data_IF_744759308860
#
_entry.id   IF_744759308860
#
_cell.length_a   1.000
_cell.length_b   1.000
_cell.length_c   1.000
_cell.angle_alpha   90.00
_cell.angle_beta   90.00
_cell.angle_gamma   90.00
#
_symmetry.space_group_name_H-M   'P 1'
#
loop_
_entity.id
_entity.type
_entity.pdbx_description
1 polymer ?
#
# COMPACT_ATOMS: atom_id res chain seq x y z
N UNK A 1 5.10 52.68 -52.51
CA UNK A 1 5.38 52.77 -53.72
C UNK A 1 4.77 51.72 -54.72
N UNK A 2 4.33 51.67 -55.82
CA UNK A 2 4.02 50.77 -56.87
C UNK A 2 4.84 49.80 -57.14
N UNK A 3 4.19 47.96 -57.71
CA UNK A 3 3.23 48.02 -58.55
C UNK A 3 2.87 46.67 -58.55
N UNK A 4 1.72 46.43 -59.37
CA UNK A 4 0.83 45.59 -59.99
C UNK A 4 1.71 44.40 -60.65
N UNK A 5 1.06 43.59 -61.00
CA UNK A 5 0.86 42.79 -61.96
C UNK A 5 -0.31 41.52 -61.87
N UNK A 6 -1.51 41.52 -62.89
CA UNK A 6 -2.36 40.41 -62.93
C UNK A 6 -2.30 39.83 -63.97
N UNK A 7 -2.59 38.02 -63.63
CA UNK A 7 -3.26 37.41 -65.25
C UNK A 7 -4.07 36.41 -64.19
N UNK A 8 -5.57 36.60 -64.71
CA UNK A 8 -6.51 35.83 -65.60
C UNK A 8 -6.92 34.14 -65.22
N UNK A 9 -7.97 34.11 -65.30
CA UNK A 9 -9.02 33.05 -65.51
C UNK A 9 -9.18 32.66 -66.87
N UNK A 10 -9.77 31.54 -67.29
CA UNK A 10 -10.43 31.01 -67.94
C UNK A 10 -10.81 29.51 -67.56
N UNK A 11 -11.93 29.40 -67.70
CA UNK A 11 -12.79 27.81 -67.25
C UNK A 11 -13.24 27.74 -68.98
N UNK A 12 -13.69 26.12 -68.75
CA UNK A 12 -14.60 25.76 -69.34
C UNK A 12 -14.26 24.43 -71.08
N UNK A 13 -14.95 23.53 -70.56
CA UNK A 13 -15.63 22.38 -71.58
C UNK A 13 -14.78 21.24 -72.27
N UNK A 14 -15.61 20.27 -72.54
CA UNK A 14 -16.65 19.74 -72.31
C UNK A 14 -16.54 17.91 -72.67
N UNK A 15 -17.44 17.54 -71.68
CA UNK A 15 -17.96 15.80 -71.78
C UNK A 15 -17.45 14.98 -72.71
N UNK A 16 -17.99 13.68 -72.15
CA UNK A 16 -18.54 12.44 -72.46
C UNK A 16 -17.46 11.41 -72.57
N UNK A 17 -17.53 10.02 -71.94
CA UNK A 17 -17.45 8.81 -72.11
C UNK A 17 -17.49 7.70 -71.03
N UNK A 18 -18.82 6.86 -71.43
CA UNK A 18 -18.77 5.65 -70.59
C UNK A 18 -17.76 4.35 -71.33
N UNK A 19 -17.23 3.66 -70.57
CA UNK A 19 -17.05 2.20 -70.99
C UNK A 19 -16.17 1.48 -70.11
N UNK A 20 -16.64 0.10 -69.84
CA UNK A 20 -16.29 -0.62 -68.66
C UNK A 20 -15.06 -1.44 -68.38
N UNK A 21 -14.81 -2.10 -67.92
CA UNK A 21 -13.89 -2.85 -67.50
C UNK A 21 -12.91 -2.46 -66.05
N UNK A 22 -12.27 -2.62 -65.36
CA UNK A 22 -12.07 -4.03 -64.13
C UNK A 22 -11.60 -4.12 -63.68
N UNK A 23 -11.44 -4.84 -62.16
CA UNK A 23 -10.19 -5.05 -61.12
C UNK A 23 -9.15 -3.62 -60.61
N UNK A 24 -10.04 -3.56 -59.52
CA UNK A 24 -8.94 -3.50 -58.24
C UNK A 24 -7.59 -2.53 -58.31
N UNK A 25 -7.62 -2.30 -57.11
CA UNK A 25 -6.88 -1.63 -55.99
C UNK A 25 -7.25 0.08 -55.34
N UNK A 26 -8.11 -0.94 -53.97
CA UNK A 26 -8.61 0.66 -53.18
C UNK A 26 -6.88 -0.04 -52.41
N UNK A 27 -6.12 0.78 -52.52
CA UNK A 27 -5.16 1.14 -51.21
C UNK A 27 -5.77 1.66 -50.44
N UNK A 28 -6.22 0.83 -49.27
CA UNK A 28 -6.25 1.77 -47.83
C UNK A 28 -4.93 1.94 -47.57
N UNK A 29 -4.66 3.29 -46.76
CA UNK A 29 -4.14 3.87 -45.78
C UNK A 29 -3.68 2.65 -45.07
N UNK A 30 -3.35 1.46 -44.94
CA UNK A 30 -2.93 0.97 -43.20
C UNK A 30 -1.99 1.71 -42.46
N UNK A 31 -2.41 2.74 -41.57
CA UNK A 31 -1.83 3.00 -40.82
C UNK A 31 -0.80 1.75 -39.86
N UNK A 32 0.10 1.28 -40.44
CA UNK A 32 0.94 0.50 -39.47
C UNK A 32 1.28 1.21 -38.21
N UNK A 33 0.01 0.57 -37.31
CA UNK A 33 0.74 0.45 -35.73
C UNK A 33 2.41 0.23 -35.43
N UNK A 34 3.03 0.92 -35.63
CA UNK A 34 4.64 1.42 -35.26
C UNK A 34 4.23 0.85 -33.91
N UNK A 35 4.31 -0.24 -33.52
CA UNK A 35 5.28 -0.84 -32.37
C UNK A 35 6.82 -0.32 -31.95
N UNK A 36 6.41 0.53 -31.16
CA UNK A 36 7.68 1.18 -30.91
C UNK A 36 8.30 0.29 -29.83
N UNK A 37 9.51 -0.41 -30.67
CA UNK A 37 10.73 -1.20 -29.64
C UNK A 37 10.99 -0.22 -28.91
N UNK A 38 11.51 -1.08 -27.61
CA UNK A 38 11.70 -0.48 -26.55
C UNK A 38 13.30 -0.30 -26.91
N UNK A 39 13.61 1.28 -26.43
CA UNK A 39 15.04 1.34 -26.49
C UNK A 39 16.17 1.04 -25.22
N UNK A 40 14.95 1.32 -24.47
CA UNK A 40 15.83 1.47 -22.86
C UNK A 40 15.97 0.44 -22.05
N UNK A 41 16.76 0.23 -21.36
CA UNK A 41 17.22 -0.96 -20.25
C UNK A 41 16.27 -0.41 -19.11
N UNK A 42 14.84 -1.53 -18.77
CA UNK A 42 13.96 -1.24 -17.68
C UNK A 42 14.32 -2.18 -16.78
N UNK A 43 14.23 -1.91 -15.34
CA UNK A 43 14.02 -2.72 -14.61
C UNK A 43 12.63 -2.54 -14.15
N UNK A 44 12.21 -3.61 -13.63
CA UNK A 44 10.59 -3.69 -13.26
C UNK A 44 10.75 -5.32 -11.83
N UNK A 45 10.12 -4.58 -11.41
CA UNK A 45 9.81 -5.05 -9.62
C UNK A 45 8.65 -4.82 -8.65
N UNK A 46 8.24 -5.94 -8.35
CA UNK A 46 6.63 -4.96 -6.95
C UNK A 46 7.40 -4.02 -6.18
N UNK A 47 6.85 -3.06 -5.76
CA UNK A 47 6.85 -2.14 -5.15
C UNK A 47 7.25 -1.78 -3.78
N UNK A 48 6.70 -3.26 -3.05
CA UNK A 48 7.13 -3.90 -1.74
C UNK A 48 7.19 -5.68 -1.59
N UNK A 49 7.81 -5.59 -0.83
CA UNK A 49 7.78 -7.18 -0.66
C UNK A 49 6.89 -8.16 0.40
N UNK A 50 5.66 -7.10 0.79
CA UNK A 50 5.05 -7.79 1.41
C UNK A 50 3.19 -6.98 0.93
N UNK A 51 2.02 -7.29 1.15
CA UNK A 51 0.92 -6.79 1.14
C UNK A 51 0.00 -7.44 2.32
N UNK A 52 -1.56 -6.67 2.63
CA UNK A 52 -2.56 -7.59 3.80
C UNK A 52 -3.31 -7.79 2.64
N UNK A 53 -4.19 -8.52 2.65
CA UNK A 53 -5.55 -8.78 1.59
C UNK A 53 -6.96 -9.13 2.74
N UNK A 54 -7.80 -7.83 3.02
CA UNK A 54 -9.10 -8.14 3.85
C UNK A 54 -10.15 -8.95 2.77
N UNK A 55 -10.73 -8.28 1.88
CA UNK A 55 -11.73 -9.11 0.81
C UNK A 55 -10.69 -8.48 -0.48
N UNK A 56 -10.14 -7.28 -0.67
CA UNK A 56 -9.33 -7.32 -1.39
C UNK A 56 -7.84 -6.72 -1.62
N UNK A 57 -6.47 -7.20 -2.36
CA UNK A 57 -5.56 -6.82 -2.34
C UNK A 57 -5.14 -6.06 -3.46
N UNK A 58 -4.50 -4.96 -3.19
CA UNK A 58 -4.05 -4.17 -5.05
C UNK A 58 -3.04 -4.29 -4.78
N UNK A 59 -1.61 -4.90 -5.41
CA UNK A 59 -0.53 -5.15 -5.50
C UNK A 59 0.28 -4.01 -6.74
N UNK A 60 1.20 -3.52 -6.37
CA UNK A 60 2.11 -2.24 -7.26
C UNK A 60 3.73 -2.90 -7.71
N UNK A 61 3.43 -2.73 -9.23
CA UNK A 61 4.90 -3.02 -9.63
C UNK A 61 5.65 -1.71 -10.11
N UNK A 62 6.88 -1.28 -10.04
CA UNK A 62 7.21 0.03 -10.73
C UNK A 62 8.49 -0.35 -11.64
N UNK A 63 8.11 0.12 -12.72
CA UNK A 63 9.35 0.67 -13.67
C UNK A 63 10.53 1.52 -13.42
N UNK A 64 11.76 1.16 -13.33
CA UNK A 64 12.83 2.22 -13.34
C UNK A 64 13.47 2.41 -14.60
N UNK A 65 14.36 2.97 -14.56
CA UNK A 65 15.76 2.82 -16.13
C UNK A 65 16.88 2.08 -15.43
N UNK A 66 17.32 1.44 -15.98
CA UNK A 66 18.77 0.47 -15.59
C UNK A 66 20.12 1.26 -15.46
N UNK A 67 20.20 2.36 -16.30
CA UNK A 67 20.93 3.20 -16.36
C UNK A 67 20.95 4.16 -14.80
N UNK A 68 19.56 4.07 -14.17
CA UNK A 68 20.10 4.91 -12.76
C UNK A 68 18.53 4.34 -12.44
N UNK A 69 18.34 3.06 -11.45
CA UNK A 69 17.51 2.58 -11.17
C UNK A 69 16.94 3.82 -9.91
N UNK A 70 17.04 5.21 -10.07
CA UNK A 70 16.38 6.25 -8.65
C UNK A 70 15.21 7.05 -9.45
N UNK A 71 15.50 6.81 -10.92
CA UNK A 71 14.46 7.15 -12.09
C UNK A 71 13.77 6.42 -12.20
N UNK A 72 11.96 6.97 -12.13
CA UNK A 72 11.08 6.48 -12.88
C UNK A 72 11.55 6.34 -14.75
N UNK A 73 11.11 5.10 -15.30
CA UNK A 73 10.45 4.78 -16.76
C UNK A 73 9.50 4.72 -17.00
N UNK A 74 9.22 5.73 -18.15
CA UNK A 74 7.71 6.23 -18.65
C UNK A 74 7.33 5.39 -19.63
N UNK A 75 6.33 4.10 -19.64
CA UNK A 75 6.01 3.07 -20.52
C UNK A 75 5.66 3.94 -21.55
N UNK A 76 6.08 3.54 -22.97
CA UNK A 76 6.05 4.12 -24.55
C UNK A 76 4.75 3.63 -24.79
N UNK A 77 4.00 2.20 -24.67
CA UNK A 77 3.39 1.36 -24.77
C UNK A 77 2.93 0.74 -23.37
N UNK A 78 1.29 0.29 -23.57
CA UNK A 78 1.24 -0.80 -22.65
C UNK A 78 2.52 -2.00 -22.54
N UNK A 79 2.68 -2.20 -21.38
CA UNK A 79 3.52 -3.22 -21.08
C UNK A 79 3.02 -4.21 -19.63
N UNK A 80 2.47 -5.61 -20.82
CA UNK A 80 2.12 -6.67 -19.65
C UNK A 80 2.79 -7.37 -19.34
N UNK A 81 3.20 -7.68 -17.71
CA UNK A 81 3.72 -8.65 -17.21
C UNK A 81 2.95 -9.94 -16.84
N UNK A 82 3.43 -11.02 -17.09
CA UNK A 82 2.83 -12.31 -16.55
C UNK A 82 3.28 -12.65 -15.07
N UNK A 83 1.42 -12.69 -14.48
CA UNK A 83 2.07 -12.72 -12.82
C UNK A 83 1.91 -14.58 -12.87
N UNK A 84 2.62 -15.35 -11.88
CA UNK A 84 2.61 -16.70 -11.01
C UNK A 84 2.04 -16.25 -9.98
N UNK A 85 1.40 -17.57 -9.13
CA UNK A 85 1.13 -18.25 -8.27
C UNK A 85 1.80 -18.89 -7.42
N UNK A 86 3.28 -18.32 -6.63
CA UNK A 86 4.52 -19.44 -6.36
C UNK A 86 3.61 -20.32 -5.62
N UNK A 87 4.16 -21.45 -5.52
CA UNK A 87 4.07 -22.98 -4.95
C UNK A 87 4.24 -22.76 -3.65
N UNK A 88 4.54 -21.77 -2.83
CA UNK A 88 5.09 -22.00 -1.42
C UNK A 88 3.71 -20.72 -0.90
N UNK A 89 2.63 -20.48 -1.45
CA UNK A 89 1.50 -20.40 -1.02
C UNK A 89 0.25 -21.04 -0.68
N UNK A 90 -0.32 -20.60 0.64
CA UNK A 90 -1.02 -21.81 1.14
C UNK A 90 -2.18 -21.48 1.11
N UNK A 91 -2.61 -20.64 0.27
CA UNK A 91 -3.91 -19.83 -0.43
C UNK A 91 -4.08 -20.53 -1.28
N UNK A 92 -5.49 -20.89 -2.03
CA UNK A 92 -4.91 -21.94 -3.69
C UNK A 92 -5.76 -20.62 -4.13
N UNK A 93 -5.76 -20.58 -5.46
CA UNK A 93 -6.02 -19.75 -6.49
C UNK A 93 -7.83 -20.65 -7.16
N UNK A 94 -8.84 -19.42 -7.03
CA UNK A 94 -9.68 -20.16 -7.54
C UNK A 94 -11.00 -20.81 -6.11
N UNK A 95 -10.09 -20.88 -5.09
CA UNK A 95 -10.81 -21.36 -3.80
C UNK A 95 -11.07 -20.18 -2.76
N UNK A 96 -9.81 -19.84 -2.55
CA UNK A 96 -9.63 -18.94 -1.65
C UNK A 96 -9.56 -17.50 -2.02
N UNK A 97 -8.70 -17.05 -3.18
CA UNK A 97 -8.73 -15.83 -4.26
C UNK A 97 -8.86 -15.79 -5.26
N UNK A 98 -8.99 -14.96 -6.41
CA UNK A 98 -9.04 -14.76 -7.81
C UNK A 98 -8.65 -13.33 -8.06
N UNK A 99 -8.15 -13.25 -9.12
CA UNK A 99 -7.47 -12.08 -9.70
C UNK A 99 -8.73 -11.62 -10.39
N UNK A 100 -8.64 -10.57 -10.21
CA UNK A 100 -10.14 -9.49 -10.55
C UNK A 100 -9.38 -8.81 -11.80
N UNK A 101 -9.59 -9.72 -12.70
CA UNK A 101 -9.95 -9.09 -13.95
C UNK A 101 -8.25 -10.40 -14.84
N UNK A 102 -7.58 -10.19 -15.70
CA UNK A 102 -6.58 -11.19 -16.16
C UNK A 102 -5.52 -10.97 -14.97
N UNK A 103 -4.91 -12.52 -14.88
CA UNK A 103 -3.57 -12.97 -14.11
C UNK A 103 -2.27 -12.57 -15.03
N UNK A 104 -2.43 -10.59 -14.93
CA UNK A 104 -1.09 -10.14 -15.76
C UNK A 104 -1.34 -8.86 -15.10
N UNK A 105 -0.49 -7.97 -14.75
CA UNK A 105 0.12 -6.46 -14.88
C UNK A 105 0.20 -5.83 -15.47
N UNK A 106 -0.59 -5.16 -16.29
CA UNK A 106 -0.49 -3.77 -17.27
C UNK A 106 0.28 -2.70 -16.59
N UNK A 107 1.05 -2.32 -17.08
CA UNK A 107 1.78 -0.69 -17.05
C UNK A 107 1.25 -0.25 -18.30
N UNK A 108 0.26 0.91 -17.70
CA UNK A 108 -0.57 1.54 -19.73
C UNK A 108 0.98 2.60 -19.78
N UNK A 109 0.53 2.95 -20.96
CA UNK A 109 1.16 3.40 -21.65
C UNK A 109 1.21 5.12 -20.80
N UNK A 110 2.51 6.23 -21.06
CA UNK A 110 2.65 7.68 -19.97
C UNK A 110 2.71 6.70 -18.57
N UNK A 111 2.55 5.64 -17.86
CA UNK A 111 2.47 5.21 -16.22
C UNK A 111 4.07 4.65 -16.23
N UNK A 112 4.61 4.51 -15.03
CA UNK A 112 5.59 4.24 -14.41
C UNK A 112 5.33 3.03 -13.19
N UNK A 113 4.28 2.74 -13.19
CA UNK A 113 3.31 1.76 -12.72
C UNK A 113 2.16 1.44 -12.42
N UNK A 114 2.09 0.20 -12.25
CA UNK A 114 0.75 -0.53 -12.61
C UNK A 114 0.57 -1.35 -11.58
N UNK A 115 -1.14 -1.68 -11.35
CA UNK A 115 -1.68 -2.66 -10.12
C UNK A 115 -2.45 -3.90 -10.81
N UNK A 116 -2.76 -4.63 -9.76
CA UNK A 116 -3.13 -5.72 -10.02
C UNK A 116 -4.26 -6.25 -8.83
N UNK A 117 -5.33 -6.64 -8.88
CA UNK A 117 -6.16 -6.56 -7.62
C UNK A 117 -6.69 -7.98 -7.88
N UNK A 118 -6.74 -8.50 -6.46
CA UNK A 118 -6.73 -9.57 -5.72
C UNK A 118 -8.66 -9.62 -5.07
N UNK A 119 -9.33 -10.61 -5.53
CA UNK A 119 -10.40 -10.60 -4.70
C UNK A 119 -10.56 -12.07 -3.75
N UNK A 120 -10.97 -12.04 -2.62
CA UNK A 120 -11.29 -12.91 -1.29
C UNK A 120 -12.48 -13.59 -2.04
N UNK A 121 -12.04 -14.57 -2.21
CA UNK A 121 -13.09 -15.74 -2.33
C UNK A 121 -14.18 -16.57 -1.17
N UNK A 122 -12.71 -16.97 -0.02
CA UNK A 122 -12.95 -18.00 1.02
C UNK A 122 -12.09 -17.95 2.17
N UNK A 123 -12.07 -17.84 2.92
CA UNK A 123 -11.05 -17.90 4.58
C UNK A 123 -10.71 -19.63 5.06
N UNK A 124 -9.56 -19.84 4.79
CA UNK A 124 -9.64 -21.32 5.74
C UNK A 124 -8.21 -21.36 6.35
N UNK A 125 -8.28 -21.93 7.61
CA UNK A 125 -6.87 -21.89 8.50
C UNK A 125 -6.02 -22.36 7.92
N UNK A 126 -4.91 -21.94 7.98
CA UNK A 126 -3.71 -22.00 7.60
C UNK A 126 -3.40 -21.90 5.94
N UNK A 127 -4.57 -21.64 5.17
CA UNK A 127 -4.90 -20.67 3.65
C UNK A 127 -4.65 -19.33 3.86
N UNK A 128 -3.67 -18.47 4.28
CA UNK A 128 -3.35 -17.16 4.63
C UNK A 128 -2.48 -16.38 3.97
N UNK A 129 -1.58 -17.30 3.13
CA UNK A 129 -0.72 -17.00 2.34
C UNK A 129 -0.82 -17.02 1.13
N UNK A 130 -0.64 -15.66 0.20
CA UNK A 130 -0.81 -15.83 -1.28
C UNK A 130 1.15 -15.13 -1.76
N UNK A 131 1.74 -16.50 -2.51
CA UNK A 131 3.38 -15.61 -2.67
C UNK A 131 3.37 -14.80 -4.61
N UNK A 132 2.81 -14.16 -4.95
CA UNK A 132 3.14 -13.99 -6.04
C UNK A 132 4.35 -13.55 -6.92
N UNK A 133 4.23 -13.75 -8.01
CA UNK A 133 5.94 -13.86 -8.67
C UNK A 133 5.41 -12.84 -9.78
N UNK A 134 6.81 -12.17 -9.92
CA UNK A 134 6.45 -11.12 -11.82
C UNK A 134 7.57 -11.65 -12.31
N UNK A 135 6.87 -12.08 -14.22
CA UNK A 135 7.79 -12.62 -14.96
C UNK A 135 8.25 -11.48 -16.21
N UNK A 136 8.98 -11.45 -17.17
CA UNK A 136 9.17 -10.62 -17.60
C UNK A 136 7.69 -10.86 -18.78
N UNK A 137 7.73 -9.65 -19.57
CA UNK A 137 6.54 -9.13 -20.35
C UNK A 137 7.56 -10.45 -21.76
N UNK A 138 6.50 -10.70 -22.15
CA UNK A 138 6.65 -11.71 -23.76
C UNK A 138 7.79 -10.96 -24.65
N UNK A 139 7.38 -9.60 -25.32
CA UNK A 139 8.02 -8.60 -26.06
C UNK A 139 9.05 -7.89 -25.49
N UNK A 140 9.97 -7.58 -25.75
CA UNK A 140 11.40 -7.23 -25.61
C UNK A 140 11.80 -7.15 -24.33
N UNK A 141 11.54 -8.86 -24.29
CA UNK A 141 12.58 -9.43 -22.78
C UNK A 141 14.14 -9.35 -22.62
N UNK A 142 14.94 -9.02 -23.75
CA UNK A 142 16.15 -8.73 -23.31
C UNK A 142 16.70 -7.69 -22.83
N UNK A 143 15.61 -6.32 -22.70
CA UNK A 143 15.38 -4.99 -22.30
C UNK A 143 15.18 -4.98 -21.07
N UNK A 144 14.16 -5.87 -20.63
CA UNK A 144 13.63 -6.47 -18.93
C UNK A 144 14.67 -6.91 -18.04
N UNK A 145 14.70 -6.34 -17.01
CA UNK A 145 15.64 -6.85 -15.78
C UNK A 145 14.91 -6.49 -14.70
N UNK A 146 15.02 -8.06 -13.62
CA UNK A 146 14.32 -7.95 -12.32
C UNK A 146 14.83 -7.11 -11.21
N UNK A 147 14.35 -6.05 -10.39
CA UNK A 147 14.85 -5.55 -9.58
C UNK A 147 14.72 -6.26 -8.44
N UNK A 148 14.95 -5.37 -7.49
CA UNK A 148 15.11 -6.34 -5.98
C UNK A 148 13.90 -7.66 -5.24
N UNK A 149 12.60 -6.92 -6.16
CA UNK A 149 11.11 -7.50 -5.11
C UNK A 149 10.60 -8.31 -6.61
N UNK A 150 11.32 -9.52 -6.69
CA UNK A 150 11.01 -10.35 -7.62
C UNK A 150 9.57 -10.87 -7.07
N UNK A 151 9.32 -11.11 -5.55
CA UNK A 151 7.90 -11.90 -4.93
C UNK A 151 7.37 -10.56 -4.03
N UNK A 152 5.84 -11.10 -4.30
CA UNK A 152 5.34 -9.98 -3.08
C UNK A 152 4.71 -11.17 -2.42
N UNK A 153 4.55 -11.46 -1.09
CA UNK A 153 3.31 -11.92 0.10
C UNK A 153 2.57 -11.16 0.09
N UNK A 154 1.25 -11.92 0.34
CA UNK A 154 -0.08 -11.02 0.60
C UNK A 154 -0.18 -11.90 1.35
N UNK A 155 -0.81 -11.45 2.68
CA UNK A 155 -1.62 -12.00 3.95
C UNK A 155 -2.90 -11.75 4.17
N UNK A 156 -3.33 -13.00 3.82
CA UNK A 156 -4.83 -12.81 4.34
C UNK A 156 -5.23 -12.54 5.38
N UNK A 157 -5.96 -11.23 5.82
CA UNK A 157 -6.40 -10.83 7.43
C UNK A 157 -7.87 -11.32 7.95
N UNK A 158 -7.75 -12.31 8.46
CA UNK A 158 -8.81 -12.92 9.29
C UNK A 158 -10.36 -11.91 8.92
N UNK A 159 -11.49 -12.63 9.58
CA UNK A 159 -12.83 -11.96 9.37
C UNK A 159 -12.96 -10.89 10.44
N UNK A 160 -12.23 -11.54 11.48
CA UNK A 160 -11.99 -10.35 13.26
C UNK A 160 -11.46 -8.71 12.75
N UNK A 161 -10.69 -8.60 11.39
CA UNK A 161 -9.89 -7.58 11.26
C UNK A 161 -10.57 -6.72 10.01
N UNK A 162 -11.58 -6.83 9.39
CA UNK A 162 -12.55 -6.00 8.09
C UNK A 162 -13.06 -5.34 9.17
N UNK A 163 -13.75 -5.55 10.69
CA UNK A 163 -14.46 -3.91 11.55
C UNK A 163 -13.49 -3.37 11.44
N UNK A 164 -12.15 -3.18 11.36
CA UNK A 164 -11.13 -2.00 12.12
C UNK A 164 -11.01 -1.77 10.81
N UNK A 165 -11.28 -1.51 9.75
CA UNK A 165 -11.48 -0.95 8.05
C UNK A 165 -12.44 0.77 8.35
N UNK A 166 -12.25 1.96 8.06
CA UNK A 166 -12.77 3.00 7.86
C UNK A 166 -12.05 4.40 8.55
N UNK A 167 -12.64 5.15 8.81
CA UNK A 167 -12.24 6.48 9.58
C UNK A 167 -12.50 6.45 10.79
N UNK A 168 -11.66 6.96 11.99
CA UNK A 168 -11.41 7.02 13.39
C UNK A 168 -11.16 8.12 13.56
N UNK A 169 -12.35 8.77 14.66
CA UNK A 169 -11.98 10.28 15.21
C UNK A 169 -12.02 10.39 16.99
N UNK A 170 -12.13 11.35 17.33
CA UNK A 170 -12.02 11.71 18.82
C UNK A 170 -10.80 10.66 19.87
N UNK A 171 -9.75 10.91 19.45
CA UNK A 171 -8.98 10.11 20.03
C UNK A 171 -8.73 10.20 21.47
N UNK A 172 -8.80 9.31 22.52
CA UNK A 172 -8.56 9.66 23.95
C UNK A 172 -7.39 8.69 24.57
N UNK A 173 -6.25 8.92 25.69
CA UNK A 173 -5.31 7.77 26.11
C UNK A 173 -6.32 7.27 27.06
N UNK A 174 -6.42 5.65 27.03
CA UNK A 174 -7.41 5.09 27.71
C UNK A 174 -6.44 4.59 29.10
N UNK A 175 -5.12 4.06 28.92
CA UNK A 175 -4.57 3.91 30.37
C UNK A 175 -3.51 5.01 30.92
N UNK A 176 -4.08 6.06 30.57
CA UNK A 176 -3.61 7.18 31.06
C UNK A 176 -3.60 7.38 32.64
N UNK A 177 -4.57 7.26 33.45
CA UNK A 177 -4.61 6.85 34.59
C UNK A 177 -3.93 6.14 35.24
N UNK A 178 -3.38 4.79 34.77
CA UNK A 178 -2.32 3.83 35.25
C UNK A 178 -0.87 4.60 35.45
N UNK A 179 -0.30 4.88 33.74
CA UNK A 179 0.69 5.88 33.98
C UNK A 179 0.99 7.13 35.28
N UNK A 180 -0.26 7.57 34.97
CA UNK A 180 -0.38 9.00 36.34
C UNK A 180 0.30 8.53 37.83
N UNK A 181 -0.26 7.49 37.88
CA UNK A 181 0.16 6.71 39.48
C UNK A 181 1.67 6.66 40.02
N UNK A 182 3.06 6.43 38.29
CA UNK A 182 3.94 6.19 38.63
C UNK A 182 5.00 7.13 38.22
N UNK A 183 4.25 7.86 36.90
CA UNK A 183 5.16 8.72 36.04
C UNK A 183 4.25 10.17 35.86
N UNK A 184 5.50 11.30 35.67
CA UNK A 184 5.26 12.53 35.18
C UNK A 184 4.60 12.25 33.68
N UNK A 185 3.05 11.97 34.02
CA UNK A 185 2.72 12.33 32.71
C UNK A 185 2.45 13.30 31.44
N UNK A 186 3.30 14.53 32.14
CA UNK A 186 3.59 15.46 31.48
C UNK A 186 4.85 15.71 30.27
N UNK A 187 5.28 14.83 30.41
CA UNK A 187 6.49 14.53 29.18
C UNK A 187 5.72 13.15 28.36
N UNK A 188 5.08 12.63 28.59
CA UNK A 188 4.40 11.56 27.54
C UNK A 188 3.49 12.27 26.36
N UNK A 189 3.46 11.21 25.72
CA UNK A 189 2.81 12.15 24.19
C UNK A 189 1.39 12.45 24.32
N UNK A 190 0.83 13.32 24.04
CA UNK A 190 -0.52 13.49 24.23
C UNK A 190 -1.73 13.34 23.19
N UNK A 191 -2.51 13.53 23.61
CA UNK A 191 -3.62 13.29 22.21
C UNK A 191 -4.58 14.17 22.44
N UNK A 192 -5.64 14.52 20.72
CA UNK A 192 -6.30 15.40 20.64
C UNK A 192 -7.63 14.60 20.00
N UNK A 193 -8.83 14.76 20.47
CA UNK A 193 -10.19 14.39 20.01
C UNK A 193 -10.09 14.63 18.26
N UNK A 194 -9.21 15.90 17.87
CA UNK A 194 -9.29 15.88 16.71
C UNK A 194 -8.29 15.44 15.73
N UNK A 195 -7.55 14.05 16.57
CA UNK A 195 -6.70 13.14 15.47
C UNK A 195 -7.33 12.15 14.77
N UNK A 196 -7.38 12.23 13.54
CA UNK A 196 -8.09 10.73 13.10
C UNK A 196 -6.97 10.10 12.46
N UNK A 197 -7.74 8.37 12.08
CA UNK A 197 -7.00 7.52 11.29
C UNK A 197 -8.18 6.71 10.31
N UNK A 198 -7.39 6.56 9.40
CA UNK A 198 -8.24 6.25 8.41
C UNK A 198 -7.56 4.51 8.30
N UNK A 199 -7.84 3.92 7.94
CA UNK A 199 -7.98 2.04 7.90
C UNK A 199 -8.08 1.88 6.87
N UNK A 200 -7.27 1.33 5.66
CA UNK A 200 -7.83 0.70 4.27
C UNK A 200 -7.01 -0.40 3.92
N UNK A 201 -7.57 -1.06 2.60
CA UNK A 201 -6.71 -2.35 2.04
C UNK A 201 -5.24 -1.26 1.55
N UNK A 202 -5.20 0.09 1.19
CA UNK A 202 -4.15 0.35 0.76
C UNK A 202 -2.83 0.47 2.14
N UNK A 203 -3.77 0.66 3.52
CA UNK A 203 -2.91 0.96 4.54
C UNK A 203 -3.62 2.20 5.74
N UNK A 204 -2.77 2.72 6.40
CA UNK A 204 -3.32 3.77 6.96
C UNK A 204 -2.94 5.42 6.70
N UNK A 205 -4.11 5.99 6.60
CA UNK A 205 -4.00 7.45 6.95
C UNK A 205 -4.36 8.26 7.95
N UNK A 206 -3.14 8.64 8.12
CA UNK A 206 -3.30 9.86 9.24
C UNK A 206 -3.61 11.06 9.34
N UNK A 207 -4.15 11.93 9.70
CA UNK A 207 -4.54 13.32 10.37
C UNK A 207 -4.64 13.67 11.59
N UNK A 208 -3.43 14.24 12.43
CA UNK A 208 -3.14 14.36 13.47
C UNK A 208 -2.82 15.63 14.14
N UNK A 209 -3.56 16.04 15.17
CA UNK A 209 -2.88 17.41 15.63
C UNK A 209 -2.56 17.71 16.50
N UNK A 210 -2.12 16.18 17.68
CA UNK A 210 -1.74 16.42 18.79
C UNK A 210 -0.09 15.45 18.48
N UNK A 211 0.49 14.66 19.77
CA UNK A 211 2.30 14.30 19.52
C UNK A 211 1.68 12.94 18.82
N UNK A 212 0.91 12.32 18.70
CA UNK A 212 0.62 10.67 17.73
C UNK A 212 1.45 11.15 16.45
N UNK A 213 1.36 12.64 15.96
CA UNK A 213 2.22 12.86 14.47
C UNK A 213 3.70 13.01 14.66
N UNK A 214 4.15 12.90 15.89
CA UNK A 214 5.61 12.63 16.28
C UNK A 214 6.00 11.16 16.06
N UNK A 215 4.96 10.28 16.36
CA UNK A 215 5.17 8.39 16.10
C UNK A 215 4.65 8.98 14.67
N UNK A 216 4.03 9.06 13.75
CA UNK A 216 3.50 8.82 12.27
C UNK A 216 3.43 9.79 11.75
N UNK A 217 4.77 9.78 11.44
CA UNK A 217 5.18 10.72 10.55
C UNK A 217 4.55 10.81 8.93
N UNK A 218 3.95 10.16 8.27
CA UNK A 218 3.19 9.92 7.41
C UNK A 218 2.16 8.76 7.62
N UNK A 219 1.65 8.68 6.41
CA UNK A 219 0.64 7.97 6.20
C UNK A 219 1.23 6.48 5.91
N UNK A 220 0.74 5.24 6.46
CA UNK A 220 1.23 3.85 6.21
C UNK A 220 1.27 3.13 5.23
N UNK A 221 1.78 2.00 5.27
CA UNK A 221 1.36 0.65 4.47
C UNK A 221 0.93 -0.36 6.08
N UNK A 222 0.07 -1.32 5.51
CA UNK A 222 -0.16 -2.24 6.11
C UNK A 222 0.00 -3.65 6.08
N UNK A 223 0.77 -4.35 7.19
CA UNK A 223 1.57 -5.41 6.64
C UNK A 223 1.07 -6.53 8.02
N UNK A 224 0.04 -7.04 7.21
CA UNK A 224 -0.44 -8.07 8.70
C UNK A 224 0.28 -9.49 9.27
N UNK A 225 0.85 -9.06 10.67
CA UNK A 225 1.37 -9.76 11.19
C UNK A 225 0.68 -11.18 11.67
N UNK A 226 -0.36 -11.14 12.22
CA UNK A 226 -1.39 -12.24 12.96
C UNK A 226 -1.99 -11.43 14.24
N UNK A 227 -2.50 -12.43 14.71
CA UNK A 227 -3.59 -12.22 16.08
C UNK A 227 -2.60 -12.22 17.59
N UNK A 228 -2.23 -11.71 18.48
CA UNK A 228 -1.52 -11.69 19.65
C UNK A 228 -2.76 -11.05 20.51
N UNK A 229 -2.67 -12.25 21.25
CA UNK A 229 -3.54 -12.25 22.77
C UNK A 229 -2.48 -10.99 23.92
N UNK A 230 -3.14 -9.80 23.95
CA UNK A 230 -2.79 -8.81 25.02
C UNK A 230 -3.78 -8.66 26.50
N UNK A 231 -2.36 -8.68 27.37
CA UNK A 231 -2.98 -8.88 28.86
C UNK A 231 -2.43 -7.24 29.27
N UNK A 232 -3.29 -6.94 30.08
CA UNK A 232 -2.96 -5.48 30.78
C UNK A 232 -2.43 -5.46 32.44
N UNK A 233 -1.84 -4.88 32.49
CA UNK A 233 -0.83 -4.77 34.00
C UNK A 233 -1.66 -3.72 34.84
N UNK A 234 -2.68 -2.41 34.45
CA UNK A 234 -3.64 -1.87 34.66
C UNK A 234 -5.05 -2.76 34.90
N UNK A 235 -5.32 -3.76 34.22
CA UNK A 235 -6.47 -4.74 34.32
C UNK A 235 -6.36 -5.88 34.07
N UNK A 236 -5.69 -6.62 34.96
CA UNK A 236 -5.50 -8.24 34.08
C UNK A 236 -6.49 -9.12 34.18
N UNK A 237 -7.83 -8.76 34.54
CA UNK A 237 -8.86 -9.48 33.84
C UNK A 237 -9.52 -8.93 32.86
N UNK A 238 -8.68 -8.28 31.71
CA UNK A 238 -8.94 -7.64 30.77
C UNK A 238 -8.02 -8.76 29.61
N UNK A 239 -8.37 -9.04 28.68
CA UNK A 239 -7.43 -9.14 27.53
C UNK A 239 -8.30 -9.33 26.08
N UNK A 240 -7.65 -8.49 25.44
CA UNK A 240 -7.95 -8.43 24.00
C UNK A 240 -7.15 -9.46 22.74
N UNK A 241 -7.73 -10.34 22.05
CA UNK A 241 -7.21 -10.13 20.85
C UNK A 241 -6.79 -9.15 20.20
N UNK A 242 -5.71 -9.14 19.69
CA UNK A 242 -5.19 -7.78 18.88
C UNK A 242 -4.58 -8.16 17.42
N UNK A 243 -5.25 -7.74 16.39
CA UNK A 243 -4.39 -7.58 15.40
C UNK A 243 -3.59 -6.82 15.07
N UNK A 244 -1.74 -7.07 14.83
CA UNK A 244 -0.65 -6.81 14.96
C UNK A 244 -0.69 -6.64 13.27
N UNK A 245 0.30 -5.53 13.33
CA UNK A 245 0.91 -4.93 12.02
C UNK A 245 1.56 -4.59 11.94
N UNK A 246 2.60 -4.27 10.90
CA UNK A 246 4.05 -3.54 10.43
C UNK A 246 3.48 -2.49 10.14
N UNK A 247 3.67 -1.71 10.69
CA UNK A 247 3.37 0.22 9.93
C UNK A 247 5.17 0.41 9.08
N UNK A 248 4.71 1.28 8.27
CA UNK A 248 6.44 1.97 7.93
C UNK A 248 5.83 3.51 8.41
N UNK A 249 6.59 4.80 7.72
CA UNK A 249 6.68 5.65 8.05
C UNK A 249 6.36 5.89 9.76
N UNK A 250 6.95 5.40 10.23
CA UNK A 250 7.17 5.51 11.46
C UNK A 250 8.40 5.97 12.61
N UNK A 251 8.34 6.65 13.59
CA UNK A 251 9.12 7.68 14.50
C UNK A 251 9.19 6.25 15.39
N UNK A 252 10.18 5.46 15.78
CA UNK A 252 10.22 4.29 16.61
C UNK A 252 10.74 5.90 17.84
N UNK A 253 11.38 6.62 17.99
CA UNK A 253 11.88 7.71 19.32
C UNK A 253 10.48 8.07 19.83
N UNK A 254 8.96 8.55 19.24
CA UNK A 254 7.91 9.16 19.56
C UNK A 254 8.05 10.23 19.74
N UNK A 255 8.96 10.93 19.26
CA UNK A 255 9.50 12.18 19.90
C UNK A 255 9.16 13.53 18.64
N UNK A 256 9.41 14.71 19.51
CA UNK A 256 9.47 16.07 18.23
C UNK A 256 10.79 15.97 18.30
N UNK A 257 11.44 15.90 18.51
CA UNK A 257 13.27 16.23 18.38
C UNK A 257 14.27 15.42 18.05
N UNK A 258 14.02 13.80 18.62
CA UNK A 258 14.70 12.81 17.80
C UNK A 258 14.03 12.37 16.87
N UNK A 259 14.25 11.58 15.85
CA UNK A 259 13.44 10.25 14.88
C UNK A 259 14.70 9.33 14.40
N UNK A 260 13.77 8.24 14.46
CA UNK A 260 14.59 6.47 13.80
C UNK A 260 13.46 6.43 13.14
N UNK A 261 13.54 6.67 11.91
CA UNK A 261 12.43 6.12 10.96
C UNK A 261 12.36 4.76 10.64
N UNK A 262 11.51 3.97 11.13
CA UNK A 262 11.50 2.50 10.90
C UNK A 262 10.26 1.74 11.03
N UNK A 263 9.98 0.53 10.20
CA UNK A 263 9.38 -0.34 10.69
C UNK A 263 8.59 -0.55 11.86
N UNK A 264 7.66 -0.29 12.27
CA UNK A 264 7.30 -0.86 13.86
C UNK A 264 6.07 -1.32 13.71
N UNK A 265 5.67 -2.25 15.11
CA UNK A 265 4.71 -2.71 14.98
C UNK A 265 3.29 -2.25 16.39
N UNK A 266 2.42 -1.95 15.60
CA UNK A 266 1.26 -1.66 15.98
C UNK A 266 0.12 -2.61 15.97
N UNK A 267 -0.58 -3.18 16.98
CA UNK A 267 -1.96 -3.34 17.57
C UNK A 267 -3.52 -3.00 17.10
N UNK A 268 -4.01 -3.27 16.80
CA UNK A 268 -5.27 -2.50 16.94
C UNK A 268 -6.85 -4.14 17.23
N UNK A 269 -7.61 -3.61 17.70
CA UNK A 269 -8.72 -4.01 17.64
C UNK A 269 -10.02 -2.98 18.05
N UNK A 270 -11.24 -3.61 17.92
CA UNK A 270 -12.60 -2.89 17.90
C UNK A 270 -13.10 -3.34 19.58
N UNK A 271 -13.61 -2.83 20.15
CA UNK A 271 -14.41 -3.09 21.23
C UNK A 271 -15.62 -2.64 21.11
N UNK A 272 -16.55 -2.60 21.92
CA UNK A 272 -17.71 -2.30 22.30
C UNK A 272 -17.36 -1.33 23.44
N UNK A 273 -17.64 0.43 23.58
CA UNK A 273 -17.90 0.83 25.04
C UNK A 273 -19.36 0.65 26.06
N UNK A 274 -19.22 0.71 26.56
CA UNK A 274 -20.55 1.11 27.86
C UNK A 274 -22.23 1.66 27.25
N UNK A 275 -21.89 2.23 26.18
CA UNK A 275 -23.02 2.51 25.18
C UNK A 275 -22.81 1.35 24.15
N UNK A 276 -22.26 0.31 24.05
CA UNK A 276 -22.53 -0.61 23.06
C UNK A 276 -22.06 -0.09 21.46
N UNK A 277 -21.13 1.14 22.01
CA UNK A 277 -20.36 1.85 20.43
C UNK A 277 -19.17 1.66 20.36
N UNK A 278 -18.73 1.30 18.72
CA UNK A 278 -17.84 0.98 18.04
C UNK A 278 -16.13 1.61 18.91
N UNK A 279 -15.53 1.02 19.42
CA UNK A 279 -14.34 1.31 19.75
C UNK A 279 -13.13 0.82 18.76
N UNK A 280 -12.32 1.63 18.09
CA UNK A 280 -11.13 1.49 17.90
C UNK A 280 -9.96 1.29 19.03
N UNK A 281 -9.63 0.46 19.77
CA UNK A 281 -8.31 0.27 20.54
C UNK A 281 -6.81 0.23 19.72
N UNK A 282 -5.98 1.15 19.68
CA UNK A 282 -4.85 1.18 18.83
C UNK A 282 -3.89 1.19 20.34
N UNK A 283 -2.80 0.31 19.84
CA UNK A 283 -1.75 -0.29 20.90
C UNK A 283 -0.28 0.35 20.40
N UNK A 284 0.20 1.64 20.78
CA UNK A 284 1.29 1.64 20.55
C UNK A 284 2.48 0.79 21.49
N UNK A 285 3.70 0.07 21.58
CA UNK A 285 4.15 -0.85 21.96
C UNK A 285 5.88 -1.29 20.95
N UNK A 286 5.46 -0.56 20.03
CA UNK A 286 7.31 -0.83 19.36
C UNK A 286 7.69 1.10 19.14
N UNK A 287 8.51 1.23 20.47
CA UNK A 287 8.96 2.53 20.46
C UNK A 287 10.17 2.21 21.34
N UNK A 288 10.60 3.58 21.21
CA UNK A 288 12.45 3.47 21.55
C UNK A 288 12.42 4.52 21.99
N UNK A 289 11.95 5.33 23.83
CA UNK A 289 11.45 6.51 23.45
C UNK A 289 13.35 7.13 24.10
N UNK A 290 13.01 8.78 23.98
CA UNK A 290 14.30 9.15 24.63
C UNK A 290 13.75 10.68 25.67
N UNK A 291 12.52 10.32 26.09
CA UNK A 291 11.80 11.70 26.88
C UNK A 291 10.90 11.42 27.64
N UNK A 292 10.45 10.06 27.88
CA UNK A 292 9.21 9.38 28.22
C UNK A 292 9.82 8.08 28.70
N UNK A 293 9.63 7.19 29.58
CA UNK A 293 9.79 5.58 29.96
C UNK A 293 11.37 5.23 29.41
N UNK A 294 11.95 6.37 29.95
CA UNK A 294 13.36 6.09 29.15
C UNK A 294 14.19 4.65 30.45
N UNK A 295 13.95 4.90 31.34
CA UNK A 295 14.63 3.83 32.35
C UNK A 295 13.92 2.74 31.93
N UNK A 296 12.66 2.82 31.84
CA UNK A 296 12.06 1.36 31.35
C UNK A 296 12.70 0.25 30.00
N UNK A 297 12.18 1.33 29.40
CA UNK A 297 13.15 0.72 27.67
C UNK A 297 14.63 0.31 28.08
N UNK A 298 15.55 1.83 28.60
CA UNK A 298 16.81 0.73 29.12
C UNK A 298 16.62 -0.53 29.66
N UNK A 299 15.87 -0.53 30.83
CA UNK A 299 15.62 -1.99 31.41
C UNK A 299 15.29 -3.02 30.54
N UNK A 300 14.48 -3.15 29.52
CA UNK A 300 14.06 -3.80 28.81
C UNK A 300 14.50 -3.81 27.52
N UNK A 301 15.27 -3.05 26.72
CA UNK A 301 15.90 -3.27 25.52
C UNK A 301 16.47 -4.55 25.15
N UNK A 302 17.49 -5.04 26.41
CA UNK A 302 18.73 -6.28 26.02
C UNK A 302 17.71 -7.45 25.87
N UNK A 303 16.50 -7.44 26.87
CA UNK A 303 15.71 -9.01 26.27
C UNK A 303 14.54 -8.96 25.38
N UNK A 304 14.66 -7.57 24.57
CA UNK A 304 13.88 -7.46 23.76
C UNK A 304 13.87 -8.01 22.37
N UNK A 305 12.77 -8.78 21.35
CA UNK A 305 12.81 -9.79 20.84
C UNK A 305 11.58 -9.06 19.71
N UNK A 306 11.77 -9.95 18.48
CA UNK A 306 11.00 -9.07 17.12
C UNK A 306 9.61 -8.98 17.38
N UNK A 307 9.03 -10.18 17.96
CA UNK A 307 7.54 -10.00 18.55
C UNK A 307 7.18 -9.74 19.48
N UNK A 308 8.48 -9.02 20.39
CA UNK A 308 8.16 -8.32 21.75
C UNK A 308 9.39 -7.51 21.99
N UNK A 309 8.79 -6.45 20.85
CA UNK A 309 9.82 -5.29 21.13
C UNK A 309 9.73 -4.65 23.06
N UNK A 310 11.23 -4.44 23.00
CA UNK A 310 11.35 -3.46 24.54
C UNK A 310 9.97 -2.99 25.31
N UNK A 311 9.26 -2.12 24.73
CA UNK A 311 8.11 -1.58 25.35
C UNK A 311 6.49 -2.12 25.26
N UNK A 312 6.92 -3.92 25.32
CA UNK A 312 6.02 -4.38 25.00
C UNK A 312 5.14 -4.52 26.23
N UNK A 313 5.12 -4.64 27.13
CA UNK A 313 5.11 -4.61 28.80
C UNK A 313 4.49 -3.25 29.15
N UNK A 314 4.59 -1.84 28.14
CA UNK A 314 4.16 -0.75 28.34
C UNK A 314 3.43 -0.19 27.29
N UNK A 315 2.45 -0.97 27.08
CA UNK A 315 1.50 -0.47 25.52
C UNK A 315 1.33 1.21 25.95
N UNK A 316 1.39 2.20 25.16
CA UNK A 316 0.26 3.23 24.99
C UNK A 316 -0.84 2.91 24.77
N UNK A 317 -2.31 3.38 25.28
CA UNK A 317 -3.33 2.58 24.26
C UNK A 317 -4.33 4.05 24.48
N UNK A 318 -4.44 3.88 23.23
CA UNK A 318 -5.48 5.24 22.88
C UNK A 318 -6.99 4.40 22.27
N UNK A 319 -7.82 5.09 22.37
CA UNK A 319 -9.07 4.48 21.76
C UNK A 319 -9.70 5.69 20.97
N UNK A 320 -10.39 5.56 19.66
CA UNK A 320 -11.15 6.56 18.90
C UNK A 320 -12.36 6.29 18.29
N UNK A 321 -13.34 6.67 17.95
CA UNK A 321 -14.95 6.62 17.68
C UNK A 321 -14.78 6.66 16.19
N UNK A 322 -15.62 5.83 15.99
CA UNK A 322 -16.06 5.62 14.37
C UNK A 322 -16.76 6.91 13.87
N UNK A 323 -16.05 7.33 12.86
CA UNK A 323 -16.84 8.67 11.95
C UNK A 323 -18.17 8.19 11.11
N UNK A 324 -19.18 8.50 11.43
CA UNK A 324 -20.59 8.09 10.52
C UNK A 324 -20.00 8.58 9.89
#
# INVERSE_FOLDING_TARGET
MKKTVYAMAAILLSLVGFTACSEDDDEKDVFDDVTTELTDDVIFSFSYDNATMFETATVEISLLKKENSTQSFTAPKDITFPIVVDETSTAVEGTHFEFDGEKALTVAKGASKGTLKLKLLQKEEGKDVIVLKIQKPQNDTDRFFLGNNESVTIKIAGETIEVLKGTWSNCTWDNKAYYEMTYDITIFPQVSVEDQISISDQGIEVKLKSDLKNYFVGNSSLQYVGEKEFRFTDNFYIKRNVAVFILDNINANFSATSSTIKDSRVGFTVIKDENNEEVLEMFIYSYEPTEFLVEDYEAMKDIATEDEPAMFGYPLRYHFKRVQ
#
